data_IF_439805173252
#
_entry.id   IF_439805173252
#
_cell.length_a   1.000
_cell.length_b   1.000
_cell.length_c   1.000
_cell.angle_alpha   90.00
_cell.angle_beta   90.00
_cell.angle_gamma   90.00
#
_symmetry.space_group_name_H-M   'P 1'
#
loop_
_entity.id
_entity.type
_entity.pdbx_description
1 polymer ?
#
# COMPACT_ATOMS: atom_id res chain seq x y z
N UNK A 1 18.57 11.09 5.17
CA UNK A 1 17.60 10.05 4.71
C UNK A 1 16.56 9.49 5.54
N UNK A 2 15.23 9.41 5.31
CA UNK A 2 14.12 9.02 5.83
C UNK A 2 13.74 7.74 5.64
N UNK A 3 12.91 7.59 6.05
CA UNK A 3 12.84 5.64 6.07
C UNK A 3 10.64 5.83 6.33
N UNK A 4 10.21 5.30 4.93
CA UNK A 4 8.97 4.93 4.74
C UNK A 4 8.87 4.06 5.95
N UNK A 5 7.74 4.15 6.00
CA UNK A 5 6.81 2.78 6.70
C UNK A 5 5.45 2.35 5.71
N UNK A 6 5.36 1.21 5.77
CA UNK A 6 3.97 0.70 5.42
C UNK A 6 3.44 -0.44 5.84
N UNK A 7 2.08 -0.54 5.93
CA UNK A 7 1.89 -1.61 6.73
C UNK A 7 0.91 -2.82 5.97
N UNK A 8 0.67 -3.90 6.44
CA UNK A 8 0.34 -4.95 5.55
C UNK A 8 -1.00 -5.36 6.60
N UNK A 9 -1.98 -5.74 6.66
CA UNK A 9 -3.23 -5.93 7.52
C UNK A 9 -4.12 -7.46 7.02
N UNK A 10 -3.95 -8.56 7.84
CA UNK A 10 -3.83 -9.38 7.42
C UNK A 10 -5.74 -9.60 8.78
N UNK A 11 -6.97 -9.61 8.27
CA UNK A 11 -8.11 -9.39 8.51
C UNK A 11 -8.54 -10.83 8.60
N UNK A 12 -8.41 -11.69 9.31
CA UNK A 12 -8.91 -12.78 9.80
C UNK A 12 -10.59 -13.27 10.65
N UNK A 13 -11.30 -14.00 10.28
CA UNK A 13 -12.28 -14.88 10.96
C UNK A 13 -12.14 -16.31 10.84
N UNK A 14 -12.95 -17.21 11.92
CA UNK A 14 -13.79 -18.12 11.86
C UNK A 14 -14.78 -18.68 11.29
N UNK A 15 -14.12 -19.50 9.90
CA UNK A 15 -15.41 -19.39 8.67
C UNK A 15 -15.93 -20.91 9.48
N UNK A 16 -17.07 -21.63 8.90
CA UNK A 16 -17.70 -23.04 8.77
C UNK A 16 -16.77 -24.00 8.44
N UNK A 17 -16.10 -23.46 7.70
CA UNK A 17 -15.09 -24.21 6.66
C UNK A 17 -13.50 -24.40 7.49
N UNK A 18 -13.02 -23.46 8.57
CA UNK A 18 -11.91 -23.50 8.84
C UNK A 18 -11.59 -21.52 9.14
N UNK A 19 -9.99 -21.05 9.09
CA UNK A 19 -10.13 -19.97 9.33
C UNK A 19 -10.19 -19.44 7.80
N UNK A 20 -10.46 -18.48 7.63
CA UNK A 20 -10.96 -16.85 6.41
C UNK A 20 -10.10 -16.04 6.64
N UNK A 21 -9.29 -15.78 5.59
CA UNK A 21 -8.72 -13.95 5.70
C UNK A 21 -9.79 -13.39 4.46
N UNK A 22 -9.65 -12.30 4.89
CA UNK A 22 -10.30 -10.97 4.53
C UNK A 22 -9.70 -10.25 3.05
N UNK A 23 -10.02 -10.28 2.12
CA UNK A 23 -9.51 -9.62 0.87
C UNK A 23 -10.47 -8.81 0.13
N UNK A 24 -10.03 -7.86 -0.91
CA UNK A 24 -10.48 -7.17 -1.83
C UNK A 24 -10.05 -7.25 -3.06
N UNK A 25 -11.31 -7.14 -3.85
CA UNK A 25 -10.75 -6.87 -5.26
C UNK A 25 -11.27 -5.71 -5.80
N UNK A 26 -9.86 -5.29 -6.26
CA UNK A 26 -9.97 -3.88 -7.43
C UNK A 26 -10.16 -4.06 -8.47
N UNK A 27 -10.92 -3.14 -9.07
CA UNK A 27 -11.70 -3.40 -10.54
C UNK A 27 -10.60 -3.47 -11.64
N UNK A 28 -9.50 -2.75 -11.06
CA UNK A 28 -8.37 -2.63 -11.92
C UNK A 28 -6.86 -3.21 -11.84
N UNK A 29 -6.95 -3.29 -10.46
CA UNK A 29 -5.79 -4.37 -9.81
C UNK A 29 -5.77 -5.74 -9.08
N UNK A 30 -7.35 -6.09 -9.25
CA UNK A 30 -6.84 -7.71 -8.96
C UNK A 30 -7.56 -7.75 -7.20
N UNK A 31 -7.45 -9.14 -7.00
CA UNK A 31 -7.07 -9.20 -5.50
C UNK A 31 -5.91 -9.09 -4.13
N UNK A 32 -6.67 -8.04 -3.55
CA UNK A 32 -5.33 -7.85 -2.91
C UNK A 32 -5.71 -7.47 -1.04
N UNK A 33 -4.96 -7.67 -0.53
CA UNK A 33 -5.05 -7.80 0.89
C UNK A 33 -4.82 -6.28 1.80
N UNK A 34 -5.19 -5.79 2.72
CA UNK A 34 -5.73 -4.78 3.18
C UNK A 34 -4.54 -4.22 3.66
N UNK A 35 -3.96 -2.78 2.91
CA UNK A 35 -2.43 -2.11 3.36
C UNK A 35 -2.08 -0.73 2.68
N UNK A 36 -1.43 -0.29 3.17
CA UNK A 36 -1.27 1.20 3.33
C UNK A 36 0.26 1.91 3.52
N UNK A 37 0.22 3.26 3.80
CA UNK A 37 1.56 4.08 4.06
C UNK A 37 1.23 4.67 5.85
N UNK A 38 2.13 4.62 6.11
CA UNK A 38 2.13 5.52 7.77
C UNK A 38 2.67 6.55 7.37
N UNK A 39 1.61 7.14 7.85
CA UNK A 39 1.54 8.78 8.06
C UNK A 39 2.40 9.74 8.66
N UNK A 40 2.34 10.44 8.65
CA UNK A 40 3.52 11.54 9.20
C UNK A 40 3.19 11.41 10.80
N UNK A 41 4.02 11.49 11.82
CA UNK A 41 3.47 11.02 13.25
C UNK A 41 2.74 10.22 13.64
N UNK A 42 2.21 9.26 12.96
CA UNK A 42 1.63 7.82 12.76
C UNK A 42 2.56 7.29 13.11
N UNK A 43 2.50 6.34 13.96
CA UNK A 43 3.24 4.54 14.41
C UNK A 43 2.23 3.65 13.77
N UNK A 44 3.15 2.72 13.11
CA UNK A 44 2.73 1.69 12.39
C UNK A 44 1.60 0.91 12.86
N UNK A 45 1.15 0.59 14.06
CA UNK A 45 0.24 -0.01 14.77
C UNK A 45 -1.06 0.62 14.18
N UNK A 46 -1.20 2.09 14.82
CA UNK A 46 -2.36 3.37 14.18
C UNK A 46 -2.77 3.00 12.91
N UNK A 47 -1.48 2.91 12.15
CA UNK A 47 -1.58 3.12 11.06
C UNK A 47 -2.44 1.81 10.04
N UNK A 48 -1.69 0.76 10.45
CA UNK A 48 -2.40 -0.53 10.69
C UNK A 48 -3.91 -0.68 10.93
N UNK A 49 -4.50 -0.19 11.90
CA UNK A 49 -6.08 0.37 12.37
C UNK A 49 -6.53 0.88 11.30
N UNK A 50 -6.12 2.16 11.06
CA UNK A 50 -6.47 3.26 10.17
C UNK A 50 -7.09 2.55 8.63
N UNK A 51 -5.82 1.87 7.86
CA UNK A 51 -6.12 1.52 7.19
C UNK A 51 -7.09 0.24 6.88
N UNK A 52 -7.01 -0.63 8.27
CA UNK A 52 -7.87 -2.07 8.12
C UNK A 52 -9.50 -1.38 7.90
N UNK A 53 -10.07 -0.79 9.11
CA UNK A 53 -10.99 -0.15 8.76
C UNK A 53 -11.41 0.89 7.55
N UNK A 54 -10.77 1.73 7.14
CA UNK A 54 -10.58 2.31 5.83
C UNK A 54 -11.23 1.52 4.78
N UNK A 55 -10.53 0.82 4.40
CA UNK A 55 -10.19 -0.31 3.00
C UNK A 55 -11.42 -1.90 3.54
N UNK A 56 -11.52 -1.40 4.60
CA UNK A 56 -12.51 -3.28 5.21
C UNK A 56 -13.77 -2.59 5.11
N UNK A 57 -14.37 -1.33 5.77
CA UNK A 57 -15.59 -0.92 6.12
C UNK A 57 -15.65 -1.68 7.73
N UNK A 58 -14.59 -2.47 7.79
CA UNK A 58 -15.36 -3.22 9.26
C UNK A 58 -14.82 -2.20 10.51
N UNK A 59 -15.81 -2.22 11.28
CA UNK A 59 -15.14 -1.69 12.87
C UNK A 59 -15.13 -2.52 13.79
N UNK A 60 -14.45 -2.11 15.04
CA UNK A 60 -14.40 -3.18 16.10
C UNK A 60 -13.17 -4.32 15.55
N UNK A 61 -12.09 -3.85 14.33
CA UNK A 61 -11.57 -5.21 14.48
C UNK A 61 -10.15 -5.52 15.75
N UNK A 62 -10.42 -6.57 16.19
CA UNK A 62 -9.27 -7.00 17.38
C UNK A 62 -7.75 -7.03 17.15
N UNK A 63 -7.05 -6.38 17.55
CA UNK A 63 -5.13 -6.40 16.86
C UNK A 63 -4.95 -7.75 17.71
N UNK A 64 -4.46 -9.23 17.17
CA UNK A 64 -3.93 -10.34 17.69
C UNK A 64 -2.82 -10.37 17.41
N UNK A 65 -1.86 -9.66 17.04
CA UNK A 65 -0.48 -9.25 17.38
C UNK A 65 0.23 -8.76 15.93
N UNK A 66 1.37 -8.49 15.97
CA UNK A 66 2.60 -8.22 14.70
C UNK A 66 2.79 -9.34 14.93
N UNK A 67 3.09 -9.33 12.90
CA UNK A 67 3.60 -10.48 12.42
C UNK A 67 5.05 -10.53 12.00
N UNK A 68 5.84 -9.57 12.30
CA UNK A 68 6.74 -9.03 11.59
C UNK A 68 6.95 -7.77 10.90
N UNK A 69 8.61 -7.33 10.55
CA UNK A 69 8.84 -6.50 9.67
C UNK A 69 9.54 -6.69 8.67
N UNK A 70 9.35 -6.27 6.91
CA UNK A 70 10.60 -6.44 5.59
C UNK A 70 10.89 -5.36 5.38
N UNK A 71 12.41 -5.42 5.00
CA UNK A 71 12.80 -4.53 4.55
C UNK A 71 12.24 -4.29 2.93
N UNK A 72 11.49 -3.46 2.63
CA UNK A 72 10.33 -3.39 1.34
C UNK A 72 10.93 -2.07 0.11
N UNK A 73 12.75 -1.84 -0.26
CA UNK A 73 12.78 -1.00 -0.83
C UNK A 73 12.34 -0.71 -2.57
N UNK A 74 12.22 0.54 -2.63
CA UNK A 74 11.73 0.50 -4.00
C UNK A 74 12.67 -0.12 -5.43
N UNK A 75 12.09 -1.05 -6.42
CA UNK A 75 12.94 -1.15 -7.30
C UNK A 75 14.22 -0.35 -7.67
N UNK A 76 15.56 -0.49 -7.97
CA UNK A 76 16.82 0.00 -8.63
C UNK A 76 15.98 1.05 -9.89
N UNK A 77 16.44 2.27 -9.57
CA UNK A 77 16.35 3.33 -10.43
C UNK A 77 14.64 3.96 -10.20
N UNK A 78 13.93 3.68 -9.04
CA UNK A 78 12.75 3.96 -8.40
C UNK A 78 12.94 4.53 -6.93
N UNK A 79 12.24 5.85 -6.72
CA UNK A 79 12.53 6.10 -5.81
C UNK A 79 10.98 6.70 -4.84
N UNK A 80 10.96 6.15 -3.32
CA UNK A 80 9.31 6.94 -2.79
C UNK A 80 9.55 8.72 -2.27
N UNK A 81 8.80 9.10 -2.22
CA UNK A 81 8.42 9.82 -1.87
C UNK A 81 8.42 10.41 -0.64
N UNK A 82 9.24 10.69 0.13
CA UNK A 82 9.46 10.78 2.06
C UNK A 82 8.51 12.02 2.69
N UNK A 83 7.70 12.70 1.63
CA UNK A 83 7.09 13.48 2.49
C UNK A 83 6.50 14.73 0.99
N UNK A 84 5.14 15.17 1.15
CA UNK A 84 4.58 15.67 0.33
C UNK A 84 5.46 16.91 -0.37
N UNK A 85 5.07 16.81 -1.64
CA UNK A 85 6.68 17.85 -2.33
C UNK A 85 6.03 18.13 -3.40
N UNK A 86 6.43 19.69 -3.92
CA UNK A 86 5.65 20.25 -5.11
C UNK A 86 6.58 19.36 -6.37
N UNK A 87 6.31 19.37 -7.25
CA UNK A 87 6.79 18.97 -8.47
C UNK A 87 7.18 20.16 -9.41
N UNK A 88 8.35 20.09 -9.99
CA UNK A 88 8.88 21.80 -10.55
C UNK A 88 9.67 21.71 -11.81
N UNK A 89 8.91 22.33 -12.87
CA UNK A 89 9.44 22.51 -13.34
C UNK A 89 10.26 22.28 -14.65
N UNK A 90 11.37 23.05 -13.51
CA UNK A 90 13.35 23.11 -13.90
C UNK A 90 13.60 22.66 -12.17
N UNK A 91 14.83 22.12 -12.30
CA UNK A 91 16.09 22.13 -11.22
C UNK A 91 16.00 23.31 -9.93
N UNK A 92 14.98 23.91 -9.54
CA UNK A 92 15.49 25.23 -9.07
C UNK A 92 14.01 25.91 -7.95
N UNK A 93 13.65 25.81 -7.07
CA UNK A 93 12.88 26.75 -6.59
C UNK A 93 11.81 27.51 -6.43
N UNK A 94 12.61 28.04 -7.74
CA UNK A 94 11.84 29.81 -8.31
C UNK A 94 11.03 28.96 -9.71
N UNK A 95 11.23 28.11 -9.71
CA UNK A 95 10.33 27.52 -10.96
C UNK A 95 8.73 27.39 -10.77
N UNK A 96 8.09 27.22 -11.76
CA UNK A 96 6.79 27.11 -11.46
C UNK A 96 6.75 25.30 -11.13
N UNK A 97 5.66 25.38 -10.18
CA UNK A 97 4.95 24.51 -9.76
C UNK A 97 3.93 23.84 -10.11
N UNK A 98 3.40 22.63 -10.54
CA UNK A 98 2.57 22.31 -11.21
C UNK A 98 1.44 21.56 -10.54
N UNK A 99 2.31 20.25 -10.15
CA UNK A 99 1.57 19.32 -9.16
C UNK A 99 1.93 18.69 -8.15
N UNK A 100 1.52 18.61 -7.04
CA UNK A 100 2.36 17.58 -5.73
C UNK A 100 1.81 16.08 -5.89
N UNK A 101 3.65 15.70 -5.04
CA UNK A 101 3.65 14.49 -4.51
C UNK A 101 3.33 14.22 -3.70
N UNK A 102 2.61 12.75 -3.20
CA UNK A 102 1.81 12.59 -1.70
C UNK A 102 3.33 11.89 -0.72
N UNK A 103 3.28 11.62 -0.08
CA UNK A 103 4.29 10.45 0.21
C UNK A 103 4.13 8.96 0.18
N UNK A 104 5.56 8.50 0.05
CA UNK A 104 5.28 7.00 -0.46
C UNK A 104 4.52 6.72 -1.62
N UNK A 105 4.28 7.49 -2.56
CA UNK A 105 4.52 6.95 -3.94
C UNK A 105 5.71 6.89 -4.47
N UNK A 106 5.59 5.76 -5.69
CA UNK A 106 6.88 5.03 -6.08
C UNK A 106 6.94 6.44 -7.69
N UNK A 107 7.87 6.83 -7.70
CA UNK A 107 8.31 7.91 -9.16
C UNK A 107 10.00 6.97 -9.76
N UNK A 108 10.19 6.98 -10.82
CA UNK A 108 11.03 6.78 -11.64
C UNK A 108 12.09 7.87 -11.64
N UNK A 109 13.40 7.58 -11.54
CA UNK A 109 14.82 8.15 -11.30
C UNK A 109 14.55 8.75 -12.95
N UNK A 110 15.08 9.84 -13.44
CA UNK A 110 15.37 9.96 -15.24
C UNK A 110 16.14 10.57 -14.61
N UNK A 111 16.94 11.91 -13.88
CA UNK A 111 18.43 12.54 -13.98
C UNK A 111 18.28 13.47 -12.56
N UNK A 112 19.94 13.76 -12.52
CA UNK A 112 19.85 14.55 -11.43
C UNK A 112 20.46 16.26 -12.17
N UNK A 113 20.45 17.18 -11.66
CA UNK A 113 20.78 18.37 -11.82
C UNK A 113 20.55 19.42 -10.33
N UNK A 114 21.92 20.18 -9.63
CA UNK A 114 21.23 21.56 -8.86
C UNK A 114 20.78 20.82 -7.69
N UNK A 115 21.04 19.56 -6.96
CA UNK A 115 20.24 19.35 -5.85
C UNK A 115 18.84 18.66 -6.13
N UNK A 116 18.46 18.69 -7.32
CA UNK A 116 16.85 18.12 -7.75
C UNK A 116 17.39 16.80 -8.49
N UNK A 117 16.22 16.01 -8.23
CA UNK A 117 16.15 14.70 -9.33
C UNK A 117 14.94 14.88 -10.06
N UNK A 118 14.93 15.14 -11.46
CA UNK A 118 14.24 14.50 -12.48
C UNK A 118 13.62 13.49 -12.12
N UNK A 119 12.11 13.30 -12.00
CA UNK A 119 11.33 11.83 -11.63
C UNK A 119 10.07 11.71 -12.23
N UNK A 120 9.66 11.10 -13.02
CA UNK A 120 8.41 10.57 -13.40
C UNK A 120 7.83 9.57 -12.76
N UNK A 121 6.01 10.05 -12.25
CA UNK A 121 4.95 9.11 -11.58
C UNK A 121 4.20 8.86 -12.86
N UNK A 122 3.86 7.58 -13.37
CA UNK A 122 2.81 7.10 -13.86
C UNK A 122 1.90 6.68 -13.40
N UNK A 123 0.21 7.07 -13.74
CA UNK A 123 -0.53 5.73 -13.11
C UNK A 123 -1.12 5.14 -14.46
N UNK A 124 -1.18 3.81 -14.37
CA UNK A 124 -1.37 2.73 -15.13
C UNK A 124 -3.09 2.73 -15.38
N UNK A 125 -3.69 2.20 -16.05
CA UNK A 125 -5.26 1.61 -16.13
C UNK A 125 -5.74 0.65 -15.09
N UNK A 126 -4.47 -0.14 -15.38
CA UNK A 126 -4.45 -1.28 -14.66
C UNK A 126 -3.52 -1.57 -13.94
N UNK A 127 -3.13 -2.62 -12.81
CA UNK A 127 -2.03 -2.83 -12.56
C UNK A 127 -1.34 -4.38 -12.73
N UNK A 128 -2.25 -4.83 -12.95
CA UNK A 128 -1.89 -6.43 -13.77
C UNK A 128 -2.45 -6.18 -15.56
N UNK A 129 -0.83 -6.23 -16.15
CA UNK A 129 -1.34 -6.10 -17.94
C UNK A 129 -1.90 -4.61 -18.02
N UNK A 130 -1.21 -3.43 -18.15
CA UNK A 130 -1.53 -2.23 -18.21
C UNK A 130 -1.42 -2.05 -19.70
N UNK A 131 -2.90 -1.82 -19.92
CA UNK A 131 -3.05 -1.22 -21.56
C UNK A 131 -2.66 0.09 -22.34
N UNK A 132 -3.10 1.19 -21.31
CA UNK A 132 -2.02 2.23 -20.77
C UNK A 132 -1.88 3.30 -20.12
N UNK A 133 -1.54 4.74 -20.26
CA UNK A 133 -1.01 5.27 -18.72
C UNK A 133 -2.15 6.10 -18.90
N UNK A 134 -3.31 6.43 -17.75
CA UNK A 134 -4.58 7.60 -17.72
C UNK A 134 -3.41 8.91 -17.53
N UNK A 135 -2.47 9.01 -16.55
CA UNK A 135 -1.87 10.00 -16.76
C UNK A 135 -0.59 9.13 -16.24
N UNK A 136 0.45 11.09 -16.75
CA UNK A 136 1.89 10.88 -16.03
C UNK A 136 2.36 11.93 -15.96
N UNK A 137 2.90 12.13 -14.82
CA UNK A 137 3.74 13.48 -14.26
C UNK A 137 5.19 13.16 -14.16
N UNK A 138 5.74 14.53 -15.10
CA UNK A 138 7.49 14.91 -15.43
C UNK A 138 7.60 15.97 -14.72
N UNK A 139 8.99 15.92 -14.12
CA UNK A 139 9.38 17.32 -13.26
C UNK A 139 10.35 17.35 -11.98
N UNK A 140 10.68 17.97 -11.36
CA UNK A 140 11.13 18.20 -10.40
C UNK A 140 11.05 18.09 -9.48
N UNK A 141 11.68 17.21 -8.28
CA UNK A 141 11.93 17.37 -6.75
C UNK A 141 13.37 17.67 -6.09
N UNK A 142 13.26 17.97 -4.73
CA UNK A 142 14.83 18.16 -4.04
C UNK A 142 14.97 16.91 -3.44
N UNK A 143 16.49 16.45 -3.55
CA UNK A 143 17.29 15.18 -3.51
C UNK A 143 16.57 14.70 -2.22
N UNK A 144 16.29 15.74 -0.80
CA UNK A 144 15.96 15.28 0.38
C UNK A 144 14.70 14.78 0.39
N UNK A 145 13.67 15.12 -0.86
CA UNK A 145 12.30 14.72 -0.74
C UNK A 145 12.13 13.23 -0.72
N UNK A 146 13.46 12.50 -1.86
CA UNK A 146 13.38 10.83 -2.11
C UNK A 146 14.41 9.99 -1.11
N UNK A 147 13.53 8.86 -1.07
CA UNK A 147 14.28 7.62 -0.26
C UNK A 147 14.21 6.19 -0.64
N UNK A 148 15.46 5.60 -0.47
CA UNK A 148 15.00 4.30 -0.87
C UNK A 148 15.01 3.36 0.23
N UNK A 149 14.69 3.44 1.67
CA UNK A 149 14.29 2.99 2.38
C UNK A 149 12.92 2.83 2.59
N UNK A 150 12.55 1.95 2.89
CA UNK A 150 10.95 1.43 3.44
C UNK A 150 10.89 0.00 3.90
N UNK A 151 10.31 0.11 5.13
CA UNK A 151 10.19 -1.11 5.70
C UNK A 151 8.69 -0.91 6.18
N UNK A 152 8.12 -2.64 5.78
CA UNK A 152 6.69 -2.87 6.20
C UNK A 152 6.54 -3.65 7.25
N UNK A 153 5.57 -3.46 7.69
CA UNK A 153 4.99 -4.10 9.09
C UNK A 153 3.73 -5.00 9.15
N UNK A 154 3.81 -6.29 9.60
CA UNK A 154 2.82 -7.21 9.31
C UNK A 154 2.03 -6.98 10.44
N UNK A 155 0.51 -6.78 10.41
CA UNK A 155 -0.53 -7.39 11.26
C UNK A 155 -1.42 -8.30 11.59
N UNK A 156 -2.13 -9.01 12.02
CA UNK A 156 -2.62 -10.02 12.44
C UNK A 156 -3.90 -9.27 13.01
N UNK A 157 -5.29 -9.12 12.55
CA UNK A 157 -6.87 -8.71 13.03
C UNK A 157 -7.12 -10.14 12.65
N UNK A 158 -8.38 -9.75 13.83
CA UNK A 158 -9.62 -10.24 13.80
C UNK A 158 -10.79 -9.68 14.11
N UNK A 159 -12.12 -10.08 12.74
CA UNK A 159 -13.14 -9.34 12.78
C UNK A 159 -14.24 -9.95 13.62
N UNK A 160 -14.93 -9.90 14.16
CA UNK A 160 -16.42 -10.63 14.96
C UNK A 160 -16.92 -11.30 13.76
N UNK A 161 -17.11 -12.43 14.71
CA UNK A 161 -17.77 -13.69 13.66
C UNK A 161 -19.16 -13.31 12.90
N UNK A 162 -19.63 -12.20 13.36
CA UNK A 162 -20.73 -12.30 12.40
C UNK A 162 -20.57 -10.63 11.10
N UNK A 163 -19.77 -11.19 10.37
CA UNK A 163 -19.45 -10.08 9.38
C UNK A 163 -20.02 -10.85 8.24
N UNK A 164 -20.67 -9.95 6.99
CA UNK A 164 -21.10 -10.60 5.79
C UNK A 164 -20.30 -11.18 5.17
N UNK A 165 -21.08 -12.36 4.51
CA UNK A 165 -19.93 -13.23 3.93
C UNK A 165 -19.46 -12.61 2.14
N UNK A 166 -19.67 -11.22 1.72
CA UNK A 166 -19.19 -10.10 0.70
C UNK A 166 -20.00 -9.21 0.87
N UNK A 167 -19.52 -8.23 0.59
CA UNK A 167 -19.75 -6.54 1.24
C UNK A 167 -19.27 -5.49 0.02
N UNK A 168 -19.58 -4.25 -0.02
CA UNK A 168 -18.85 -3.45 -1.22
C UNK A 168 -18.38 -2.17 0.33
N UNK A 169 -17.21 -1.66 -0.10
CA UNK A 169 -16.46 -0.39 0.82
C UNK A 169 -15.96 0.86 -0.58
N UNK A 170 -16.97 2.09 -0.66
CA UNK A 170 -16.09 2.99 -1.59
C UNK A 170 -14.74 3.95 -0.52
N UNK A 171 -13.91 3.45 -1.13
CA UNK A 171 -12.67 4.51 -0.84
C UNK A 171 -11.83 5.09 -2.01
N UNK A 172 -11.41 6.03 -1.59
CA UNK A 172 -10.42 6.35 -2.79
C UNK A 172 -10.65 6.66 -4.34
N UNK A 173 -12.03 6.82 -4.23
CA UNK A 173 -12.51 7.12 -6.02
C UNK A 173 -13.44 5.63 -6.22
N UNK A 174 -12.72 4.39 -5.16
CA UNK A 174 -12.88 3.24 -6.08
C UNK A 174 -14.12 2.71 -5.49
N UNK A 175 -14.90 1.38 -5.94
CA UNK A 175 -15.65 0.50 -5.17
C UNK A 175 -15.04 -0.76 -4.95
N UNK A 176 -14.50 -1.35 -3.75
CA UNK A 176 -14.18 -2.63 -3.31
C UNK A 176 -15.26 -3.78 -3.39
N UNK A 177 -14.96 -5.09 -3.18
CA UNK A 177 -15.41 -6.06 -3.11
C UNK A 177 -14.73 -6.56 -2.67
N UNK A 178 -15.31 -6.68 -1.33
CA UNK A 178 -14.98 -7.59 -0.11
C UNK A 178 -15.47 -8.74 0.00
N UNK A 179 -14.90 -9.96 0.36
CA UNK A 179 -15.00 -11.23 0.45
C UNK A 179 -13.90 -12.31 1.18
N UNK A 180 -14.13 -12.88 1.77
CA UNK A 180 -13.70 -14.35 2.77
C UNK A 180 -13.48 -15.17 1.77
N UNK A 181 -11.66 -15.32 2.04
CA UNK A 181 -11.48 -16.81 1.29
C UNK A 181 -10.89 -17.52 2.07
N UNK A 182 -10.69 -18.89 1.90
CA UNK A 182 -10.84 -19.55 2.84
C UNK A 182 -9.14 -19.58 2.76
N UNK A 183 -7.99 -19.70 4.70
CA UNK A 183 -6.82 -19.97 4.32
C UNK A 183 -5.79 -20.88 3.90
N UNK A 184 -6.92 -22.02 3.42
CA UNK A 184 -6.10 -23.10 2.53
C UNK A 184 -6.08 -23.46 1.18
N UNK A 185 -6.95 -22.12 0.06
CA UNK A 185 -8.08 -22.07 -0.92
C UNK A 185 -7.81 -20.30 -1.00
N UNK A 186 -6.67 -19.90 -1.05
CA UNK A 186 -6.50 -18.60 -1.50
C UNK A 186 -6.38 -18.51 -2.76
N UNK A 187 -7.75 -17.32 -3.38
CA UNK A 187 -7.36 -16.93 -4.86
C UNK A 187 -6.10 -16.78 -5.15
N UNK A 188 -6.08 -15.80 -6.55
CA UNK A 188 -4.64 -15.57 -6.84
C UNK A 188 -4.49 -13.97 -6.39
N UNK A 189 -4.13 -13.91 -5.17
CA UNK A 189 -3.48 -12.51 -4.65
C UNK A 189 -2.24 -11.75 -5.65
N UNK A 190 -2.68 -10.77 -5.97
CA UNK A 190 -1.82 -9.69 -7.23
C UNK A 190 -0.35 -9.94 -6.36
N UNK A 191 0.28 -9.67 -7.61
CA UNK A 191 2.15 -9.51 -6.90
C UNK A 191 2.28 -7.98 -5.90
N UNK A 192 3.26 -7.98 -5.39
CA UNK A 192 3.63 -8.77 -4.26
C UNK A 192 2.99 -9.17 -3.23
N UNK A 193 1.74 -8.75 -3.06
CA UNK A 193 1.21 -9.41 -1.46
C UNK A 193 0.98 -10.73 -1.12
N UNK A 194 0.76 -11.64 -2.60
CA UNK A 194 0.42 -13.02 -2.33
C UNK A 194 1.75 -13.50 -1.30
N UNK A 195 3.12 -13.09 -2.03
CA UNK A 195 4.42 -13.25 -1.15
C UNK A 195 4.23 -13.38 0.51
N UNK A 196 3.46 -12.10 0.75
CA UNK A 196 3.52 -11.87 2.38
C UNK A 196 2.40 -12.45 2.96
N UNK A 197 1.36 -13.55 2.09
CA UNK A 197 0.57 -14.85 3.63
C UNK A 197 1.56 -15.30 4.10
N UNK A 198 3.08 -15.41 3.81
CA UNK A 198 3.76 -16.53 4.78
C UNK A 198 3.74 -16.05 5.64
N UNK A 199 3.65 -14.20 6.19
CA UNK A 199 3.82 -13.93 7.55
C UNK A 199 2.59 -14.59 8.30
N UNK A 200 1.65 -14.71 7.97
CA UNK A 200 0.27 -15.16 8.99
C UNK A 200 0.39 -16.34 8.52
N UNK A 201 0.55 -17.24 7.72
CA UNK A 201 0.44 -18.80 8.22
C UNK A 201 1.61 -19.45 9.03
N UNK A 202 3.18 -18.77 8.57
CA UNK A 202 4.12 -19.00 9.75
C UNK A 202 3.44 -18.45 11.92
N UNK A 203 2.44 -17.36 11.56
CA UNK A 203 1.84 -17.33 12.84
C UNK A 203 0.92 -18.51 13.06
N UNK A 204 -0.09 -18.90 12.45
CA UNK A 204 -0.65 -20.24 12.93
C UNK A 204 -0.61 -21.09 13.24
N UNK A 205 0.31 -21.21 12.71
CA UNK A 205 1.34 -22.99 13.06
C UNK A 205 1.93 -23.04 14.36
N UNK A 206 2.29 -21.93 15.22
CA UNK A 206 2.40 -21.86 16.72
C UNK A 206 1.97 -21.38 17.14
#
# INVERSE_FOLDING_TARGET
>A
MFTIHKVTCFVTRKGSRGNELLLFRHPSAGIQIPAGTVEINEDPLSAARREAVEETGLDGLVLLRSLGIMDDPPPTGFHLVAHPTPVYSRARLSSFDWARFKTGILVEELRHEAGFTQVRYMEPDRTVDPQYITYSITGWVHDEVLTDRCIRHFYSFKAAAHTPDHWSVATDNHVFELFWARLNELPAITSPQNGWVKYLVGAIEH
#
